data_IF_403028690420
#
_entry.id   IF_403028690420
#
_cell.length_a   1.000
_cell.length_b   1.000
_cell.length_c   1.000
_cell.angle_alpha   90.00
_cell.angle_beta   90.00
_cell.angle_gamma   90.00
#
_symmetry.space_group_name_H-M   'P 1'
#
loop_
_entity.id
_entity.type
_entity.pdbx_description
1 polymer ?
#
# COMPACT_ATOMS: atom_id res chain seq x y z
N UNK A 1 -26.35 18.67 10.33
CA UNK A 1 -26.44 17.78 11.29
C UNK A 1 -25.76 16.13 10.71
N UNK A 2 -25.19 15.72 11.24
CA UNK A 2 -24.58 14.50 11.06
C UNK A 2 -25.40 12.76 11.15
N UNK A 3 -25.06 12.43 10.27
CA UNK A 3 -25.74 10.79 11.02
C UNK A 3 -25.09 9.84 11.18
N UNK A 4 -25.68 8.94 12.03
CA UNK A 4 -25.25 8.21 12.65
C UNK A 4 -26.31 6.70 12.91
N UNK A 5 -25.47 5.72 11.94
CA UNK A 5 -26.62 4.27 11.99
C UNK A 5 -25.73 3.11 12.97
N UNK A 6 -26.00 2.31 13.38
CA UNK A 6 -25.63 1.22 13.85
C UNK A 6 -26.11 -0.12 13.36
N UNK A 7 -25.32 -1.23 12.81
CA UNK A 7 -25.44 -2.05 11.99
C UNK A 7 -24.84 -3.03 12.68
N UNK A 8 -25.92 -4.01 12.98
CA UNK A 8 -25.48 -5.35 13.56
C UNK A 8 -25.88 -6.89 12.60
N UNK A 9 -26.42 -6.57 11.79
CA UNK A 9 -26.77 -7.29 10.98
C UNK A 9 -26.59 -6.90 8.94
N UNK A 10 -26.37 -7.74 8.45
CA UNK A 10 -26.03 -7.44 6.97
C UNK A 10 -27.36 -6.33 6.63
N UNK A 11 -26.82 -5.38 6.04
CA UNK A 11 -27.46 -4.07 5.22
C UNK A 11 -26.67 -3.51 4.02
N UNK A 12 -27.22 -2.53 3.70
CA UNK A 12 -27.11 -1.76 2.53
C UNK A 12 -27.44 -0.55 2.68
N UNK A 13 -26.31 0.68 2.65
CA UNK A 13 -26.55 1.94 2.83
C UNK A 13 -26.47 3.11 1.99
N UNK A 14 -27.21 3.71 1.42
CA UNK A 14 -26.37 4.76 0.22
C UNK A 14 -26.42 6.07 0.86
N UNK A 15 -25.05 6.85 1.18
CA UNK A 15 -24.86 7.86 2.18
C UNK A 15 -24.39 9.00 1.49
N UNK A 16 -24.92 10.51 1.52
CA UNK A 16 -24.84 11.52 1.34
C UNK A 16 -26.29 11.78 0.52
N UNK A 17 -26.60 13.35 0.58
CA UNK A 17 -28.03 13.42 0.04
C UNK A 17 -27.50 14.34 -1.30
N UNK A 18 -28.68 15.07 -1.93
CA UNK A 18 -27.88 15.60 -2.92
C UNK A 18 -27.15 17.03 -3.09
N UNK A 19 -26.22 17.42 -2.89
CA UNK A 19 -25.47 18.20 -3.31
C UNK A 19 -24.14 17.82 -2.01
N UNK A 20 -24.07 16.84 -1.09
CA UNK A 20 -22.86 16.39 -0.06
C UNK A 20 -22.30 15.27 -1.19
N UNK A 21 -20.96 15.46 -0.92
CA UNK A 21 -20.41 14.71 -1.30
C UNK A 21 -19.19 14.49 -0.34
N UNK A 22 -18.93 12.97 -0.59
CA UNK A 22 -18.00 11.99 0.23
C UNK A 22 -16.24 12.52 -0.25
N UNK A 23 -15.54 13.37 0.50
CA UNK A 23 -14.19 14.07 0.19
C UNK A 23 -13.38 12.75 0.87
N UNK A 24 -13.72 12.26 2.60
CA UNK A 24 -13.01 12.01 3.18
C UNK A 24 -13.32 9.88 3.44
N UNK A 25 -13.40 9.05 3.57
CA UNK A 25 -13.40 7.79 4.52
C UNK A 25 -12.33 7.32 5.24
N UNK A 26 -13.02 7.02 6.33
CA UNK A 26 -12.39 6.36 7.58
C UNK A 26 -13.09 5.25 7.68
N UNK A 27 -12.23 4.07 7.97
CA UNK A 27 -12.37 2.62 8.74
C UNK A 27 -11.56 1.89 9.31
N UNK A 28 -12.72 1.40 10.24
CA UNK A 28 -11.94 1.39 11.16
C UNK A 28 -12.82 0.03 11.51
N UNK A 29 -11.73 -1.47 11.69
CA UNK A 29 -12.56 -3.01 11.76
C UNK A 29 -11.40 -3.57 12.36
N UNK A 30 -12.06 -4.84 13.26
CA UNK A 30 -10.81 -5.54 13.89
C UNK A 30 -10.37 -6.45 13.20
N UNK A 31 -11.35 -7.32 12.47
CA UNK A 31 -11.21 -8.61 11.46
C UNK A 31 -12.08 -8.53 10.58
N UNK A 32 -12.04 -9.29 9.61
CA UNK A 32 -12.88 -9.63 8.31
C UNK A 32 -12.22 -9.20 7.10
N UNK A 33 -13.21 -8.04 6.10
CA UNK A 33 -12.65 -7.83 5.08
C UNK A 33 -13.56 -6.60 4.91
N UNK A 34 -12.33 -5.54 3.95
CA UNK A 34 -12.66 -4.08 3.86
C UNK A 34 -12.07 -4.26 2.12
N UNK A 35 -13.20 -4.06 1.50
CA UNK A 35 -13.13 -3.39 0.36
C UNK A 35 -13.84 -1.88 -0.10
N UNK A 36 -12.61 -1.33 -0.50
CA UNK A 36 -13.12 -0.05 -1.14
C UNK A 36 -12.76 0.17 -2.14
N UNK A 37 -14.15 0.28 -3.17
CA UNK A 37 -14.03 0.48 -4.85
C UNK A 37 -14.61 2.09 -4.95
N UNK A 38 -14.20 2.59 -6.30
CA UNK A 38 -14.41 3.81 -6.77
C UNK A 38 -15.54 3.87 -7.84
N UNK A 39 -16.24 4.39 -7.76
CA UNK A 39 -17.47 5.01 -8.87
C UNK A 39 -16.82 6.38 -9.42
N UNK A 40 -17.52 6.91 -10.44
CA UNK A 40 -17.72 8.05 -11.16
C UNK A 40 -18.73 8.68 -10.99
N UNK A 41 -19.70 7.74 -11.01
CA UNK A 41 -21.10 8.58 -11.12
C UNK A 41 -22.06 9.39 -10.18
N UNK A 42 -21.44 9.11 -9.11
CA UNK A 42 -22.17 10.31 -8.15
C UNK A 42 -21.28 10.54 -7.13
N UNK A 43 -21.70 11.75 -6.18
CA UNK A 43 -20.46 11.98 -5.29
C UNK A 43 -21.15 11.19 -4.10
N UNK A 44 -22.04 10.57 -3.86
CA UNK A 44 -22.55 10.14 -2.77
C UNK A 44 -21.69 8.64 -1.73
N UNK A 45 -21.68 7.87 -1.21
CA UNK A 45 -21.07 6.65 -0.75
C UNK A 45 -22.18 5.53 -0.77
N UNK A 46 -22.11 4.27 -0.96
CA UNK A 46 -22.83 3.26 -1.16
C UNK A 46 -22.16 2.05 -0.10
N UNK A 47 -22.52 1.81 1.27
CA UNK A 47 -21.63 1.14 1.97
C UNK A 47 -22.99 -0.16 2.18
N UNK A 48 -22.15 -1.14 1.49
CA UNK A 48 -22.80 -2.98 2.03
C UNK A 48 -21.82 -3.07 2.86
N UNK A 49 -22.98 -3.88 3.64
CA UNK A 49 -22.43 -4.87 5.20
C UNK A 49 -23.05 -6.23 5.03
N UNK A 50 -22.44 -7.01 4.73
CA UNK A 50 -22.05 -8.50 4.10
C UNK A 50 -22.59 -9.09 5.93
N UNK A 51 -21.66 -8.92 6.20
CA UNK A 51 -21.59 -10.23 8.08
C UNK A 51 -21.19 -8.62 9.11
N UNK A 52 -21.40 -8.84 10.33
CA UNK A 52 -21.02 -8.36 11.27
C UNK A 52 -21.12 -9.67 12.94
N UNK A 53 -20.33 -9.66 13.17
CA UNK A 53 -20.01 -10.66 14.39
C UNK A 53 -19.37 -9.75 15.71
N UNK A 54 -20.00 -9.81 16.66
CA UNK A 54 -19.16 -8.98 17.93
C UNK A 54 -19.85 -7.82 18.22
N UNK A 55 -19.19 -6.74 18.24
CA UNK A 55 -19.76 -5.40 18.58
C UNK A 55 -20.07 -4.97 16.77
N UNK A 56 -21.31 -4.36 16.84
CA UNK A 56 -21.93 -3.75 15.85
C UNK A 56 -21.21 -2.81 15.18
N UNK A 57 -21.29 -2.25 13.55
CA UNK A 57 -20.51 -1.01 12.98
C UNK A 57 -21.32 0.07 13.43
N UNK A 58 -20.86 0.96 13.67
CA UNK A 58 -20.99 2.55 13.80
C UNK A 58 -20.93 3.19 12.45
N UNK A 59 -21.60 3.55 11.68
CA UNK A 59 -21.73 4.74 10.45
C UNK A 59 -21.76 6.26 11.00
N UNK A 60 -20.72 6.98 10.54
CA UNK A 60 -21.08 8.61 10.73
C UNK A 60 -20.59 9.43 9.83
N UNK A 61 -21.56 10.21 9.28
CA UNK A 61 -21.38 11.02 8.17
C UNK A 61 -21.80 12.22 8.66
N UNK A 62 -20.56 13.02 8.54
CA UNK A 62 -20.48 14.52 8.93
C UNK A 62 -20.46 15.36 7.79
N UNK A 63 -21.24 15.14 6.56
CA UNK A 63 -21.69 16.08 5.52
C UNK A 63 -20.62 15.78 4.48
N UNK A 64 -18.93 15.45 4.63
CA UNK A 64 -18.25 15.28 3.89
C UNK A 64 -17.33 14.00 4.51
N UNK A 65 -17.31 13.70 5.53
CA UNK A 65 -16.19 12.50 5.85
C UNK A 65 -17.14 11.30 6.46
N UNK A 66 -17.42 10.46 5.64
CA UNK A 66 -18.05 9.00 6.04
C UNK A 66 -16.84 8.02 6.74
N UNK A 67 -17.36 7.88 8.25
CA UNK A 67 -16.96 6.77 8.94
C UNK A 67 -17.35 5.71 9.42
N UNK A 68 -16.85 4.45 9.34
CA UNK A 68 -17.17 3.33 9.65
C UNK A 68 -16.35 2.66 11.04
N UNK A 69 -16.92 2.73 11.87
CA UNK A 69 -16.37 2.04 12.94
C UNK A 69 -16.64 1.01 13.47
N UNK A 70 -16.02 0.09 14.14
CA UNK A 70 -16.35 -1.44 14.78
C UNK A 70 -15.83 -1.51 16.28
N UNK A 71 -16.63 -1.36 17.22
CA UNK A 71 -16.58 -0.86 18.57
C UNK A 71 -16.70 0.78 19.14
N UNK A 72 -16.72 0.56 20.52
CA UNK A 72 -16.91 1.82 21.59
C UNK A 72 -16.41 3.43 21.63
N UNK A 73 -15.60 3.55 21.10
CA UNK A 73 -15.05 4.61 20.65
C UNK A 73 -14.21 5.04 19.40
N UNK A 74 -14.56 6.01 18.64
CA UNK A 74 -14.18 6.17 17.39
C UNK A 74 -13.21 7.43 17.39
N UNK A 75 -12.47 7.57 18.72
CA UNK A 75 -11.39 7.92 18.76
C UNK A 75 -10.17 7.74 19.34
N UNK A 76 -9.80 6.56 19.08
CA UNK A 76 -8.56 6.12 19.63
C UNK A 76 -7.51 6.42 18.73
N UNK A 77 -6.20 6.63 19.37
CA UNK A 77 -4.70 7.38 18.36
C UNK A 77 -4.78 5.25 18.27
N UNK A 78 -4.27 5.08 17.18
CA UNK A 78 -3.87 3.76 17.10
C UNK A 78 -2.55 3.27 18.14
N UNK A 79 -1.95 3.81 19.16
CA UNK A 79 -1.45 3.23 19.86
C UNK A 79 -2.42 2.64 21.46
N UNK A 80 -3.64 3.69 21.49
CA UNK A 80 -4.18 3.35 22.41
C UNK A 80 -4.99 2.37 22.09
N UNK A 81 -5.03 1.99 21.25
CA UNK A 81 -6.31 1.04 20.42
C UNK A 81 -5.25 0.08 19.89
N UNK A 82 -3.84 -0.23 20.55
CA UNK A 82 -3.16 -1.55 20.54
C UNK A 82 -3.15 -1.76 22.00
N UNK A 83 -3.07 -1.10 22.57
CA UNK A 83 -2.91 -0.73 24.25
C UNK A 83 -3.86 -1.78 24.63
N UNK A 84 -5.39 -1.49 23.96
CA UNK A 84 -6.10 -1.86 24.62
C UNK A 84 -6.96 -3.58 23.78
N UNK A 85 -6.06 -4.01 22.94
CA UNK A 85 -6.06 -5.37 22.27
C UNK A 85 -5.85 -6.67 23.25
N UNK A 86 -5.86 -6.50 24.56
CA UNK A 86 -5.48 -7.71 25.22
C UNK A 86 -6.23 -9.10 25.57
N UNK A 87 -7.54 -8.69 25.50
CA UNK A 87 -8.80 -9.44 25.95
C UNK A 87 -10.03 -9.67 25.58
N UNK A 88 -10.39 -8.86 24.74
CA UNK A 88 -11.92 -9.27 24.15
C UNK A 88 -12.45 -8.74 22.10
N UNK A 89 -11.08 -8.87 22.11
CA UNK A 89 -10.87 -7.93 20.28
C UNK A 89 -11.38 -9.44 19.28
N UNK A 90 -10.86 -10.55 19.84
CA UNK A 90 -10.60 -11.72 18.83
C UNK A 90 -12.23 -12.14 18.47
N UNK A 91 -13.04 -11.98 18.98
CA UNK A 91 -14.93 -11.99 17.96
C UNK A 91 -15.10 -10.81 17.20
N UNK A 92 -14.52 -9.81 16.93
CA UNK A 92 -15.00 -8.86 16.32
C UNK A 92 -14.32 -9.04 14.96
N UNK A 93 -16.01 -9.27 14.07
CA UNK A 93 -15.34 -9.70 12.35
C UNK A 93 -16.40 -8.47 11.79
N UNK A 94 -16.21 -8.37 10.49
CA UNK A 94 -17.22 -7.74 9.73
C UNK A 94 -16.52 -7.36 8.37
N UNK A 95 -17.62 -7.92 7.53
CA UNK A 95 -17.69 -8.13 5.77
C UNK A 95 -18.12 -6.95 5.60
N UNK A 96 -17.37 -5.70 4.72
CA UNK A 96 -17.68 -4.71 4.20
C UNK A 96 -17.01 -4.26 3.06
N UNK A 97 -18.21 -3.54 2.51
CA UNK A 97 -17.51 -3.40 0.69
C UNK A 97 -18.53 -1.84 0.86
N UNK A 98 -17.36 -0.82 0.41
CA UNK A 98 -17.43 0.67 0.42
C UNK A 98 -17.33 0.98 -1.64
N UNK A 99 -18.21 1.20 -1.73
CA UNK A 99 -18.36 2.04 -3.38
C UNK A 99 -18.25 3.73 -2.88
N UNK A 100 -17.26 4.25 -3.50
CA UNK A 100 -17.28 5.94 -2.98
C UNK A 100 -16.25 6.66 -4.08
N UNK A 101 -16.84 8.05 -4.13
CA UNK A 101 -15.94 8.88 -5.02
C UNK A 101 -14.24 8.87 -5.32
N UNK A 102 -13.80 8.54 -6.77
CA UNK A 102 -12.63 8.42 -6.89
C UNK A 102 -11.62 9.52 -6.04
N UNK A 103 -12.22 10.64 -6.35
CA UNK A 103 -11.52 11.61 -5.32
C UNK A 103 -11.13 11.99 -3.74
N UNK A 104 -12.21 10.74 -2.88
CA UNK A 104 -12.32 10.71 -1.42
C UNK A 104 -10.93 9.99 -0.99
N UNK A 105 -10.23 10.87 0.11
CA UNK A 105 -9.62 10.49 0.60
C UNK A 105 -9.44 9.45 1.89
N UNK A 106 -8.65 8.30 1.64
CA UNK A 106 -9.04 7.23 2.35
C UNK A 106 -8.27 6.57 3.24
N UNK A 107 -8.78 6.32 4.89
CA UNK A 107 -8.30 5.68 5.64
C UNK A 107 -8.75 4.64 6.16
N UNK A 108 -7.51 3.43 6.33
CA UNK A 108 -8.36 2.07 6.64
C UNK A 108 -7.43 2.06 7.57
N UNK A 109 -7.93 1.54 8.91
CA UNK A 109 -7.66 0.49 10.09
C UNK A 109 -8.21 -0.42 10.10
N UNK A 110 -7.11 -1.17 10.17
CA UNK A 110 -7.29 -2.90 10.44
C UNK A 110 -6.77 -3.70 11.99
N UNK A 111 -6.95 -4.60 12.23
CA UNK A 111 -6.06 -5.17 13.44
C UNK A 111 -5.79 -6.78 12.42
N UNK A 112 -6.95 -7.36 11.91
CA UNK A 112 -6.77 -8.73 11.40
C UNK A 112 -7.36 -8.93 9.87
N UNK A 113 -7.96 -8.26 9.40
CA UNK A 113 -8.60 -7.88 8.38
C UNK A 113 -7.79 -7.78 6.83
N UNK A 114 -8.05 -8.52 6.18
CA UNK A 114 -7.55 -8.20 5.01
C UNK A 114 -8.17 -7.27 4.43
N UNK A 115 -7.62 -6.25 3.11
CA UNK A 115 -7.88 -4.99 2.51
C UNK A 115 -8.20 -4.89 1.27
N UNK A 116 -9.13 -4.47 0.33
CA UNK A 116 -9.02 -3.84 -0.79
C UNK A 116 -9.29 -2.56 -1.45
N UNK A 117 -8.26 -1.81 -1.86
CA UNK A 117 -8.49 -0.55 -1.97
C UNK A 117 -8.19 -0.42 -3.31
N UNK A 118 -9.31 -0.23 -4.32
CA UNK A 118 -8.84 -0.07 -5.78
C UNK A 118 -9.46 0.88 -6.64
N UNK A 119 -8.29 1.64 -7.35
CA UNK A 119 -9.50 3.20 -8.43
C UNK A 119 -8.94 4.48 -7.63
N UNK A 120 -8.61 4.44 -6.41
CA UNK A 120 -8.55 5.98 -5.64
C UNK A 120 -7.62 6.85 -6.27
N UNK A 121 -7.75 7.99 -6.37
CA UNK A 121 -7.18 9.09 -6.99
C UNK A 121 -6.95 10.31 -6.00
N UNK A 122 -6.92 9.76 -4.82
CA UNK A 122 -6.75 10.34 -3.56
C UNK A 122 -5.39 9.78 -2.88
N UNK A 123 -5.39 10.41 -2.21
CA UNK A 123 -4.18 9.96 -0.44
C UNK A 123 -4.79 8.82 0.18
N UNK A 124 -3.92 7.73 0.26
CA UNK A 124 -4.31 6.38 0.88
C UNK A 124 -3.62 6.41 2.03
N UNK A 125 -4.08 6.06 3.20
CA UNK A 125 -3.33 5.40 4.51
C UNK A 125 -3.80 4.30 4.70
N UNK A 126 -3.27 3.37 5.21
CA UNK A 126 -3.31 1.53 5.63
C UNK A 126 -2.84 1.99 7.12
N UNK A 127 -3.11 1.07 8.03
CA UNK A 127 -2.75 0.72 9.32
C UNK A 127 -3.39 -0.40 9.72
N UNK A 128 -2.40 -1.04 9.91
CA UNK A 128 -3.01 -3.17 9.90
C UNK A 128 -1.67 -3.57 10.98
N UNK A 129 -2.51 -4.71 11.61
CA UNK A 129 -1.39 -5.25 12.55
C UNK A 129 -1.22 -6.47 11.97
N UNK A 130 -2.47 -7.42 11.21
CA UNK A 130 -1.89 -8.43 10.24
C UNK A 130 -3.18 -8.94 9.31
N UNK A 131 -3.10 -9.43 7.93
CA UNK A 131 -3.52 -9.48 7.45
C UNK A 131 -3.40 -8.94 5.79
N UNK A 132 -3.30 -9.69 4.66
CA UNK A 132 -3.21 -8.82 3.54
C UNK A 132 -3.73 -7.41 2.93
N UNK A 133 -3.25 -6.37 2.57
CA UNK A 133 -3.34 -5.70 2.18
C UNK A 133 -3.26 -4.98 0.62
N UNK A 134 -4.24 -5.28 -0.10
CA UNK A 134 -3.93 -5.56 -1.64
C UNK A 134 -4.73 -3.62 -2.04
N UNK A 135 -3.45 -3.03 -2.80
CA UNK A 135 -3.60 -1.74 -3.27
C UNK A 135 -3.92 -2.28 -4.65
N UNK A 136 -4.74 -1.56 -5.47
CA UNK A 136 -4.41 -1.50 -6.85
C UNK A 136 -5.61 -0.36 -8.01
N UNK A 137 -4.60 -0.08 -8.62
CA UNK A 137 -4.96 1.75 -9.22
C UNK A 137 -5.38 2.75 -8.58
N UNK A 138 -4.25 3.08 -8.06
CA UNK A 138 -3.90 4.04 -6.95
C UNK A 138 -3.38 5.25 -7.45
N UNK A 139 -3.83 6.41 -8.02
CA UNK A 139 -3.41 7.77 -8.04
C UNK A 139 -2.90 8.63 -7.20
N UNK A 140 -2.56 8.79 -6.37
CA UNK A 140 -1.70 9.62 -5.03
C UNK A 140 -0.69 9.01 -4.18
N UNK A 141 -0.55 9.96 -3.30
CA UNK A 141 -0.05 9.34 -2.06
C UNK A 141 -0.29 7.98 -1.47
N UNK A 142 0.35 6.92 -1.25
CA UNK A 142 -0.17 5.75 -0.36
C UNK A 142 0.89 5.67 0.44
N UNK A 143 0.54 5.67 1.96
CA UNK A 143 1.23 5.23 3.26
C UNK A 143 0.60 4.26 3.78
N UNK A 144 1.47 3.10 4.05
CA UNK A 144 1.22 1.80 4.83
C UNK A 144 2.08 1.59 5.72
N UNK A 145 1.25 1.34 6.63
CA UNK A 145 2.15 0.73 8.82
C UNK A 145 1.41 -0.69 8.59
N UNK A 146 2.36 -1.44 8.56
CA UNK A 146 1.88 -2.94 8.72
C UNK A 146 2.65 -3.29 10.48
N UNK A 147 2.40 -4.39 11.20
CA UNK A 147 3.37 -4.96 11.53
C UNK A 147 3.63 -6.25 11.50
N UNK A 148 2.63 -6.98 10.39
CA UNK A 148 2.70 -8.81 10.16
C UNK A 148 2.55 -8.85 8.84
N UNK A 149 1.40 -7.90 8.23
CA UNK A 149 0.85 -7.88 7.03
C UNK A 149 1.84 -7.93 6.03
N UNK A 150 0.85 -8.75 4.74
CA UNK A 150 1.08 -8.67 3.72
C UNK A 150 1.22 -7.27 2.94
N UNK A 151 1.72 -6.44 1.94
CA UNK A 151 1.72 -5.49 1.38
C UNK A 151 1.64 -5.66 -0.01
N UNK A 152 0.89 -5.78 -0.98
CA UNK A 152 0.59 -5.74 -2.27
C UNK A 152 0.05 -4.30 -3.02
N UNK A 153 0.84 -4.24 -3.79
CA UNK A 153 0.65 -2.62 -3.88
C UNK A 153 0.46 -3.08 -5.83
N UNK A 154 -0.58 -2.90 -7.11
CA UNK A 154 -0.67 -3.21 -8.16
C UNK A 154 -0.72 -1.60 -8.82
N UNK A 155 -0.49 -0.99 -10.07
CA UNK A 155 -0.52 0.09 -11.04
C UNK A 155 -0.85 1.35 -10.17
N UNK A 156 0.43 1.24 -8.71
CA UNK A 156 0.38 2.11 -8.06
C UNK A 156 1.41 3.65 -8.95
N UNK A 157 0.91 5.25 -8.54
CA UNK A 157 0.73 5.64 -9.16
C UNK A 157 1.25 7.04 -7.86
N UNK A 158 2.49 7.37 -7.82
CA UNK A 158 2.72 8.72 -6.71
C UNK A 158 3.46 8.03 -5.65
N UNK A 159 3.69 8.88 -4.61
CA UNK A 159 4.80 8.33 -3.74
C UNK A 159 4.17 7.40 -2.54
N UNK A 160 5.07 5.88 -2.64
CA UNK A 160 4.59 4.46 -2.08
C UNK A 160 5.65 5.17 -0.48
N UNK A 161 5.30 5.38 0.52
CA UNK A 161 5.74 4.71 1.93
C UNK A 161 5.22 3.90 2.63
N UNK A 162 6.16 2.79 2.89
CA UNK A 162 5.51 1.83 3.82
C UNK A 162 6.70 1.40 5.08
N UNK A 163 5.78 0.85 6.14
CA UNK A 163 6.54 0.40 7.23
C UNK A 163 5.86 -0.64 7.59
N UNK A 164 7.21 -2.00 7.30
CA UNK A 164 6.23 -3.18 8.10
C UNK A 164 7.66 -3.53 9.25
N UNK A 165 7.05 -4.35 10.18
CA UNK A 165 7.62 -5.10 11.08
C UNK A 165 8.33 -6.46 10.40
N UNK A 166 7.24 -7.13 9.84
CA UNK A 166 7.10 -8.58 9.36
C UNK A 166 6.36 -8.41 8.25
N UNK A 167 6.55 -8.95 7.07
CA UNK A 167 5.50 -9.54 5.70
C UNK A 167 6.30 -8.48 4.82
N UNK A 168 6.10 -9.69 3.76
CA UNK A 168 6.93 -9.00 2.98
C UNK A 168 5.63 -7.64 1.86
N UNK A 169 6.58 -6.73 1.24
CA UNK A 169 6.14 -5.67 0.46
C UNK A 169 6.29 -6.04 -1.35
N UNK A 170 5.62 -5.97 -2.04
CA UNK A 170 5.56 -5.93 -3.12
C UNK A 170 4.62 -4.96 -4.23
N UNK A 171 5.79 -4.61 -4.83
CA UNK A 171 4.78 -3.21 -5.92
C UNK A 171 5.03 -3.80 -7.26
N UNK A 172 4.31 -3.64 -8.01
CA UNK A 172 3.77 -4.40 -9.22
C UNK A 172 3.22 -3.37 -10.64
N UNK A 173 4.04 -3.13 -11.78
CA UNK A 173 3.52 -2.01 -12.53
C UNK A 173 3.14 -1.36 -12.12
N UNK A 174 4.14 -0.54 -11.36
CA UNK A 174 3.97 0.83 -10.70
C UNK A 174 4.87 1.68 -11.03
N UNK A 175 4.21 3.27 -11.36
CA UNK A 175 4.47 4.56 -11.58
C UNK A 175 5.28 4.92 -10.62
N UNK A 176 6.13 5.02 -9.37
CA UNK A 176 6.23 5.55 -8.11
C UNK A 176 7.77 6.55 -8.51
N UNK A 177 7.27 7.62 -8.19
CA UNK A 177 8.06 8.67 -8.16
C UNK A 177 9.45 8.34 -7.37
N UNK A 178 8.98 8.10 -6.11
CA UNK A 178 9.81 8.36 -4.83
C UNK A 178 8.86 7.08 -3.99
N UNK A 179 9.68 6.28 -3.50
CA UNK A 179 9.47 4.74 -2.70
C UNK A 179 10.07 5.26 -1.46
N UNK A 180 10.04 4.94 -0.19
CA UNK A 180 10.58 4.46 0.75
C UNK A 180 9.94 3.50 1.79
N UNK A 181 10.90 2.57 2.01
CA UNK A 181 10.53 1.69 2.75
C UNK A 181 11.06 1.06 3.82
N UNK A 182 11.01 0.48 4.65
CA UNK A 182 11.23 0.66 6.27
C UNK A 182 10.82 -0.37 6.59
N UNK A 183 11.54 -2.13 6.79
CA UNK A 183 11.40 -3.10 7.48
C UNK A 183 12.10 -3.51 8.16
N UNK A 184 11.68 -4.24 9.23
CA UNK A 184 12.76 -5.44 10.21
C UNK A 184 12.63 -6.24 9.34
N UNK A 185 11.80 -7.29 9.02
CA UNK A 185 11.69 -8.45 8.79
C UNK A 185 10.70 -8.98 7.11
N UNK A 186 11.35 -9.40 6.39
CA UNK A 186 10.35 -9.61 4.76
C UNK A 186 11.37 -9.21 3.64
N UNK A 187 10.21 -9.37 2.66
CA UNK A 187 10.77 -9.25 1.07
C UNK A 187 10.72 -7.91 0.29
N UNK A 188 10.97 -7.51 -0.33
CA UNK A 188 11.06 -5.97 -0.50
C UNK A 188 11.06 -5.80 -2.24
N UNK A 189 9.96 -6.43 -2.71
CA UNK A 189 10.23 -6.74 -4.07
C UNK A 189 9.38 -5.37 -5.06
N UNK A 190 9.96 -4.50 -5.96
CA UNK A 190 9.40 -3.69 -6.53
C UNK A 190 9.86 -3.67 -8.01
N UNK A 191 8.81 -3.88 -8.88
CA UNK A 191 8.85 -3.81 -10.24
C UNK A 191 7.78 -2.42 -11.06
N UNK A 192 8.77 -1.57 -11.17
CA UNK A 192 8.51 -0.15 -11.55
C UNK A 192 8.91 -0.12 -13.11
N UNK A 193 7.92 0.87 -13.54
CA UNK A 193 7.37 1.16 -15.09
C UNK A 193 8.11 2.80 -15.10
N UNK A 194 8.66 3.59 -14.04
CA UNK A 194 9.42 4.44 -13.82
C UNK A 194 10.89 4.39 -13.87
N UNK A 195 11.62 4.79 -15.31
CA UNK A 195 13.16 5.07 -15.45
C UNK A 195 14.01 5.80 -14.42
N UNK A 196 13.11 7.01 -13.75
CA UNK A 196 13.72 7.83 -12.89
C UNK A 196 13.31 8.13 -11.30
N UNK A 197 13.16 6.89 -10.95
CA UNK A 197 12.41 6.55 -9.45
C UNK A 197 13.54 6.98 -8.40
N UNK A 198 13.08 7.72 -6.97
CA UNK A 198 14.11 7.50 -6.09
C UNK A 198 13.66 6.61 -5.08
N UNK A 199 14.33 5.51 -5.01
CA UNK A 199 13.83 4.68 -3.61
C UNK A 199 15.13 4.74 -2.51
N UNK A 200 14.53 5.01 -1.32
CA UNK A 200 15.06 4.73 -0.19
C UNK A 200 14.79 2.88 0.79
N UNK A 201 15.15 2.11 0.60
CA UNK A 201 15.10 1.00 1.49
C UNK A 201 15.98 0.62 2.72
N UNK A 202 15.42 0.26 3.51
CA UNK A 202 15.73 0.36 5.11
C UNK A 202 15.35 -1.39 5.34
N UNK A 203 16.39 -2.10 5.78
CA UNK A 203 15.66 -3.79 6.14
C UNK A 203 16.70 -3.92 7.28
N UNK A 204 15.92 -4.98 7.99
CA UNK A 204 16.99 -5.74 9.27
C UNK A 204 17.13 -6.88 8.31
N UNK A 205 16.59 -7.74 8.22
CA UNK A 205 16.26 -9.15 7.65
C UNK A 205 15.30 -9.09 6.26
N UNK A 206 15.92 -9.83 4.73
CA UNK A 206 15.18 -10.04 4.07
C UNK A 206 16.05 -9.40 2.59
N UNK A 207 15.26 -9.99 1.50
CA UNK A 207 15.69 -9.27 0.37
C UNK A 207 15.32 -8.26 -0.08
N UNK A 208 16.00 -7.15 -1.17
CA UNK A 208 15.85 -6.19 -1.56
C UNK A 208 15.65 -6.39 -3.18
N UNK A 209 15.05 -6.66 -4.23
CA UNK A 209 14.68 -6.72 -5.02
C UNK A 209 14.00 -5.27 -5.91
N UNK A 210 14.81 -4.65 -7.13
CA UNK A 210 14.22 -3.83 -7.29
C UNK A 210 14.58 -3.93 -9.09
N UNK A 211 13.33 -3.91 -9.93
CA UNK A 211 13.25 -3.90 -11.37
C UNK A 211 12.88 -2.76 -11.73
N UNK A 212 13.19 -1.69 -12.82
CA UNK A 212 12.88 -0.96 -13.51
C UNK A 212 13.72 -0.51 -14.72
N UNK A 213 13.03 -0.13 -16.09
CA UNK A 213 13.29 0.31 -17.55
C UNK A 213 14.68 1.38 -16.92
N UNK A 214 15.32 1.38 -16.31
CA UNK A 214 16.54 2.45 -16.38
C UNK A 214 17.34 2.27 -17.44
N UNK A 215 18.04 3.17 -17.60
CA UNK A 215 19.13 4.00 -19.32
C UNK A 215 20.20 4.03 -17.97
N UNK A 216 20.44 4.76 -17.27
CA UNK A 216 21.26 4.70 -16.09
C UNK A 216 20.88 4.63 -14.77
N UNK A 217 22.20 4.50 -13.33
CA UNK A 217 21.62 4.28 -12.10
C UNK A 217 22.75 5.10 -11.04
N UNK A 218 22.39 5.65 -10.07
CA UNK A 218 22.91 5.86 -9.20
C UNK A 218 22.70 4.79 -7.68
N UNK A 219 23.24 4.06 -7.38
CA UNK A 219 23.00 2.69 -6.47
C UNK A 219 24.14 2.98 -5.33
N UNK A 220 23.58 3.50 -4.19
CA UNK A 220 24.15 2.94 -2.90
C UNK A 220 23.66 2.04 -2.49
N UNK A 221 24.17 1.03 -2.25
CA UNK A 221 23.88 -0.22 -1.61
C UNK A 221 24.73 -0.44 -0.18
N UNK A 222 24.21 -0.49 0.76
CA UNK A 222 25.07 -1.84 2.04
C UNK A 222 24.29 -2.58 2.59
N UNK A 223 25.05 -3.92 2.85
CA UNK A 223 24.41 -4.83 3.89
C UNK A 223 25.66 -5.57 4.49
N UNK A 224 25.44 -5.81 5.81
CA UNK A 224 26.60 -6.64 6.54
C UNK A 224 27.05 -7.72 5.95
N UNK A 225 25.83 -8.63 5.46
CA UNK A 225 25.89 -9.91 5.22
C UNK A 225 25.05 -10.32 4.67
N UNK A 226 25.25 -10.28 2.96
CA UNK A 226 24.74 -10.46 2.19
C UNK A 226 25.34 -10.25 0.72
N UNK A 227 24.95 -10.05 -0.48
CA UNK A 227 25.61 -9.68 -1.37
C UNK A 227 24.29 -8.70 -2.39
N UNK A 228 25.52 -7.89 -2.93
CA UNK A 228 24.83 -6.67 -3.77
C UNK A 228 24.92 -7.06 -5.19
N UNK A 229 23.96 -7.71 -5.98
CA UNK A 229 23.86 -7.88 -7.68
C UNK A 229 23.24 -6.54 -8.12
N UNK A 230 23.51 -6.17 -9.51
CA UNK A 230 23.19 -5.56 -10.50
C UNK A 230 23.52 -5.70 -11.70
N UNK A 231 22.30 -5.59 -12.48
CA UNK A 231 22.26 -6.00 -14.06
C UNK A 231 22.84 -7.74 -14.07
N UNK A 232 22.81 -8.75 -12.75
CA UNK A 232 23.23 -9.67 -13.24
C UNK A 232 24.82 -9.86 -12.68
N UNK A 233 25.57 -8.74 -12.06
CA UNK A 233 26.93 -8.75 -11.52
C UNK A 233 27.27 -8.52 -9.96
N UNK A 234 27.53 -9.45 -9.80
CA UNK A 234 27.94 -9.71 -8.52
C UNK A 234 28.91 -8.95 -7.83
N UNK A 235 28.16 -7.93 -7.02
CA UNK A 235 29.57 -6.68 -6.71
C UNK A 235 30.12 -7.28 -5.09
N UNK A 236 31.59 -7.65 -5.47
CA UNK A 236 32.49 -8.12 -4.07
C UNK A 236 32.77 -7.55 -3.35
N UNK A 237 32.36 -7.03 -2.00
CA UNK A 237 32.07 -6.44 -0.98
C UNK A 237 33.89 -6.09 -0.53
N UNK A 238 34.67 -7.03 -1.04
CA UNK A 238 35.84 -7.43 -0.47
C UNK A 238 36.84 -6.14 -1.10
N UNK A 239 36.16 -5.65 -1.86
CA UNK A 239 36.95 -4.53 -2.77
C UNK A 239 36.16 -3.05 -2.49
N UNK A 240 35.27 -2.88 -1.50
CA UNK A 240 35.01 -1.71 -1.12
C UNK A 240 34.14 -2.13 0.33
N UNK A 241 35.27 -1.87 1.46
CA UNK A 241 34.77 -2.37 2.87
C UNK A 241 33.10 -1.10 3.57
N UNK A 242 33.50 -0.05 2.66
CA UNK A 242 32.70 1.16 3.17
C UNK A 242 31.25 1.31 2.65
N UNK A 243 30.98 0.13 2.02
CA UNK A 243 29.53 0.26 0.95
C UNK A 243 29.62 0.07 -0.13
N UNK A 244 28.73 0.07 -1.35
CA UNK A 244 28.52 -0.64 -2.83
C UNK A 244 28.01 1.04 -3.23
N UNK A 245 28.76 1.95 -4.14
CA UNK A 245 28.20 3.34 -4.88
C UNK A 245 28.63 2.57 -5.81
N UNK A 246 27.61 2.29 -6.91
CA UNK A 246 28.22 2.22 -8.18
C UNK A 246 26.79 3.34 -9.24
N UNK A 247 27.50 3.97 -9.73
CA UNK A 247 26.56 5.27 -10.79
C UNK A 247 27.03 4.82 -12.37
N UNK A 248 26.21 4.48 -13.05
CA UNK A 248 26.09 4.36 -14.60
C UNK A 248 25.06 4.92 -15.34
N UNK A 249 25.27 5.58 -16.72
CA UNK A 249 24.56 6.09 -17.62
C UNK A 249 24.38 7.26 -16.80
N UNK A 250 22.91 7.43 -17.39
CA UNK A 250 22.30 9.24 -16.69
C UNK A 250 21.79 9.33 -14.81
N UNK A 251 22.31 7.83 -14.19
CA UNK A 251 21.97 8.12 -12.87
C UNK A 251 20.34 8.34 -12.87
N UNK A 252 19.24 7.74 -13.38
CA UNK A 252 17.82 8.66 -13.50
C UNK A 252 17.62 7.42 -12.15
N UNK A 253 17.89 6.24 -12.04
CA UNK A 253 17.17 5.60 -10.92
C UNK A 253 18.39 5.81 -10.04
N UNK A 254 17.45 5.84 -8.91
CA UNK A 254 18.77 6.82 -7.20
C UNK A 254 18.19 5.20 -6.63
N UNK A 255 18.88 4.51 -6.21
CA UNK A 255 18.70 3.31 -5.04
C UNK A 255 19.41 3.82 -3.88
N UNK A 256 18.61 3.99 -2.41
CA UNK A 256 19.59 3.93 -1.54
C UNK A 256 19.15 2.76 -0.64
N UNK A 257 19.91 1.34 -0.63
CA UNK A 257 19.40 0.35 0.41
C UNK A 257 20.37 -0.36 1.11
N UNK A 258 19.96 0.06 2.41
CA UNK A 258 20.34 -0.53 3.53
C UNK A 258 19.89 -1.86 4.16
N UNK A 259 20.96 -2.79 4.38
CA UNK A 259 20.68 -4.41 5.00
C UNK A 259 21.59 -4.41 5.64
N UNK A 260 21.00 -5.21 7.01
CA UNK A 260 22.02 -5.93 8.18
C UNK A 260 22.59 -7.25 7.83
N UNK A 261 21.05 -8.05 7.02
CA UNK A 261 20.95 -9.27 6.55
C UNK A 261 19.87 -9.33 5.04
N UNK A 262 20.27 -9.94 4.03
CA UNK A 262 19.86 -10.34 2.79
C UNK A 262 20.47 -9.60 1.66
N UNK A 263 20.07 -9.97 0.65
CA UNK A 263 20.97 -9.85 -0.61
C UNK A 263 19.59 -8.03 -1.40
N UNK A 264 20.93 -7.64 -1.88
CA UNK A 264 20.17 -6.17 -2.93
C UNK A 264 20.22 -6.21 -4.30
N UNK A 265 19.55 -6.75 -4.93
CA UNK A 265 19.51 -7.13 -6.19
C UNK A 265 18.37 -5.32 -7.02
N UNK A 266 19.37 -5.32 -7.98
CA UNK A 266 18.96 -4.57 -9.24
C UNK A 266 18.90 -4.86 -10.22
N UNK A 267 17.94 -4.53 -11.19
CA UNK A 267 17.56 -5.77 -12.65
C UNK A 267 16.80 -4.18 -13.98
N UNK A 268 17.70 -4.79 -14.78
CA UNK A 268 17.24 -4.19 -16.02
C UNK A 268 15.91 -4.87 -16.21
N UNK A 269 14.67 -3.97 -15.94
CA UNK A 269 13.30 -4.42 -16.96
C UNK A 269 13.73 -4.35 -18.27
N UNK A 270 13.27 -5.37 -19.06
CA UNK A 270 13.72 -5.52 -20.24
C UNK A 270 12.23 -4.49 -21.06
N UNK A 271 12.22 -3.38 -21.87
CA UNK A 271 11.43 -2.82 -22.58
C UNK A 271 10.23 -3.68 -22.87
N UNK A 272 9.48 -3.61 -22.63
CA UNK A 272 8.18 -4.39 -23.36
C UNK A 272 8.43 -3.92 -24.78
N UNK A 273 8.82 -4.38 -25.42
CA UNK A 273 8.83 -4.30 -26.86
C UNK A 273 7.12 -4.06 -27.56
N UNK A 274 7.32 -2.65 -27.52
CA UNK A 274 5.57 -2.55 -28.26
C UNK A 274 5.31 -3.04 -29.91
N UNK A 275 4.45 -4.02 -30.23
CA UNK A 275 3.85 -4.50 -31.06
C UNK A 275 4.21 -3.34 -32.32
N UNK A 276 5.22 -3.06 -33.02
CA UNK A 276 5.26 -2.39 -34.17
C UNK A 276 4.03 -2.31 -35.03
N UNK A 277 3.25 -2.05 -35.16
CA UNK A 277 2.01 -2.36 -35.98
C UNK A 277 2.56 -2.19 -37.76
N UNK A 278 3.46 -1.35 -37.71
CA UNK A 278 3.79 -1.30 -39.09
C UNK A 278 4.05 -2.32 -40.08
N UNK A 279 4.35 -3.76 -39.49
CA UNK A 279 4.98 -4.86 -40.54
C UNK A 279 4.08 -5.11 -41.37
N UNK A 280 2.73 -4.93 -41.51
CA UNK A 280 1.72 -5.49 -42.29
C UNK A 280 1.15 -4.63 -43.19
N UNK A 281 1.99 -4.31 -44.25
CA UNK A 281 1.63 -3.77 -45.66
C UNK A 281 2.73 -3.57 -46.81
N UNK A 282 2.84 -4.67 -47.20
CA UNK A 282 3.50 -5.18 -48.96
C UNK A 282 3.39 -6.55 -48.72
N UNK A 283 2.35 -6.28 -49.71
CA UNK A 283 2.17 -6.86 -51.08
C UNK A 283 0.72 -7.16 -51.54
#
# INVERSE_FOLDING_TARGET
>A
MGNEWTIDAPRVLDIGDDGERVRKLTVAIVGGRVDVVTHDDSPTARLEVTSVEGEPLRVRWDGDHLRVDQGKDGNTSVVDWLRRMTTRLEKNRAVVSLSVPEDAATSVNTVSAAGLLAGLRAAVQVNTVSGTITLDDIVGPVDVNTVSGEVECGRVQGPLKVHSVSGAVTAQQSDVPAVSINTVSGDITLDLLNAAAQIKSNSVSGDVTVRAPHRGYDVTANTASGQVFVDGVNIDKRTRPAGIRLTDGDGALRLKANAVSGNIVVLKARATETDDPAAGAVR
#
